data_IF_231694367240
#
_entry.id   IF_231694367240
#
_cell.length_a   1.000
_cell.length_b   1.000
_cell.length_c   1.000
_cell.angle_alpha   90.00
_cell.angle_beta   90.00
_cell.angle_gamma   90.00
#
_symmetry.space_group_name_H-M   'P 1'
#
loop_
_entity.id
_entity.type
_entity.pdbx_description
1 polymer ?
#
# COMPACT_ATOMS: atom_id res chain seq x y z
N UNK A 1 18.56 34.28 -5.56
CA UNK A 1 17.70 33.61 -5.38
C UNK A 1 16.27 34.23 -5.26
N UNK A 2 15.79 35.07 -3.89
CA UNK A 2 14.89 36.46 -3.31
C UNK A 2 14.58 36.65 -4.50
N UNK A 3 15.48 37.45 -4.82
CA UNK A 3 15.06 39.04 -5.63
C UNK A 3 14.30 38.54 -6.71
N UNK A 4 14.76 37.39 -7.92
CA UNK A 4 14.41 37.00 -8.83
C UNK A 4 13.19 36.45 -8.94
N UNK A 5 12.63 35.59 -7.73
CA UNK A 5 11.70 35.25 -7.08
C UNK A 5 10.54 36.30 -6.71
N UNK A 6 10.77 37.36 -6.63
CA UNK A 6 9.98 38.20 -5.96
C UNK A 6 9.56 39.35 -7.58
N UNK A 7 10.62 39.14 -8.45
CA UNK A 7 10.46 40.08 -10.12
C UNK A 7 9.44 39.09 -10.70
N UNK A 8 9.75 37.48 -10.60
CA UNK A 8 8.94 36.89 -11.04
C UNK A 8 7.23 36.89 -10.87
N UNK A 9 7.32 37.05 -9.58
CA UNK A 9 5.34 37.38 -8.57
C UNK A 9 5.33 38.41 -9.43
N UNK A 10 6.04 39.49 -8.94
CA UNK A 10 5.15 40.94 -9.34
C UNK A 10 5.24 41.05 -10.62
N UNK A 11 5.33 40.12 -12.08
CA UNK A 11 5.11 40.37 -13.16
C UNK A 11 3.47 39.67 -13.14
N UNK A 12 3.14 38.88 -12.67
CA UNK A 12 1.75 38.85 -12.05
C UNK A 12 0.65 39.91 -12.34
N UNK A 13 1.24 40.68 -11.46
CA UNK A 13 0.37 42.12 -11.00
C UNK A 13 0.81 43.26 -12.03
N UNK A 14 1.85 43.20 -13.07
CA UNK A 14 2.23 44.42 -13.77
C UNK A 14 1.53 44.18 -15.29
N UNK A 15 0.53 45.44 -15.26
CA UNK A 15 0.11 45.54 -16.79
C UNK A 15 -1.98 44.98 -16.52
N UNK A 16 -2.34 45.41 -17.04
CA UNK A 16 -3.99 45.50 -17.31
C UNK A 16 -4.36 44.27 -17.25
N UNK A 17 -5.52 43.46 -15.93
CA UNK A 17 -6.03 42.75 -15.50
C UNK A 17 -6.82 41.47 -16.82
N UNK A 18 -6.92 41.89 -17.78
CA UNK A 18 -7.61 41.34 -19.22
C UNK A 18 -6.17 40.33 -19.77
N UNK A 19 -4.82 40.78 -19.57
CA UNK A 19 -3.44 39.98 -20.19
C UNK A 19 -2.80 39.10 -19.06
N UNK A 20 -4.14 39.22 -17.92
CA UNK A 20 -3.29 37.80 -16.90
C UNK A 20 -3.40 36.47 -17.45
N UNK A 21 -3.94 36.02 -18.55
CA UNK A 21 -3.67 34.44 -18.81
C UNK A 21 -2.12 34.51 -19.50
N UNK A 22 -2.36 35.40 -20.42
CA UNK A 22 -0.58 35.55 -20.87
C UNK A 22 0.55 35.90 -20.79
N UNK A 23 -0.15 36.59 -19.34
CA UNK A 23 1.46 36.61 -18.40
C UNK A 23 1.48 35.57 -17.54
N UNK A 24 0.46 34.90 -17.21
CA UNK A 24 0.42 33.52 -16.88
C UNK A 24 1.47 32.55 -17.77
N UNK A 25 1.41 32.49 -18.75
CA UNK A 25 2.07 32.02 -19.93
C UNK A 25 3.65 32.73 -19.85
N UNK A 26 3.89 33.61 -20.29
CA UNK A 26 5.21 34.03 -19.98
C UNK A 26 5.70 34.00 -18.90
N UNK A 27 4.78 34.08 -17.59
CA UNK A 27 5.70 33.33 -16.46
C UNK A 27 6.19 32.05 -16.52
N UNK A 28 5.03 30.84 -17.24
CA UNK A 28 5.84 29.38 -17.20
C UNK A 28 6.98 29.37 -18.05
N UNK A 29 6.85 30.09 -19.35
CA UNK A 29 8.61 30.59 -19.94
C UNK A 29 9.29 31.06 -19.07
N UNK A 30 9.43 31.79 -18.73
CA UNK A 30 10.37 32.41 -17.39
C UNK A 30 10.84 31.99 -15.85
N UNK A 31 9.82 30.70 -15.57
CA UNK A 31 10.23 30.05 -14.49
C UNK A 31 11.38 29.10 -14.34
N UNK A 32 12.23 28.60 -15.45
CA UNK A 32 13.04 28.61 -15.88
C UNK A 32 14.75 28.79 -15.83
N UNK A 33 14.21 30.19 -15.96
CA UNK A 33 15.55 31.10 -15.09
C UNK A 33 15.38 31.39 -13.64
N UNK A 34 14.40 31.05 -13.00
CA UNK A 34 14.28 30.97 -11.50
C UNK A 34 15.09 30.08 -11.11
N UNK A 35 14.62 28.43 -11.47
CA UNK A 35 14.78 27.54 -11.61
C UNK A 35 16.50 26.93 -11.70
N UNK A 36 17.38 27.59 -12.62
CA UNK A 36 18.29 27.75 -12.72
C UNK A 36 19.03 27.91 -11.64
N UNK A 37 19.22 29.10 -10.86
CA UNK A 37 19.74 29.60 -9.49
C UNK A 37 19.48 28.33 -8.51
N UNK A 38 18.78 27.40 -8.60
CA UNK A 38 18.58 26.48 -7.96
C UNK A 38 19.48 25.20 -8.24
N UNK A 39 19.47 25.19 -9.62
CA UNK A 39 20.52 24.04 -10.31
C UNK A 39 21.84 24.27 -10.17
N UNK A 40 22.29 25.77 -9.50
CA UNK A 40 23.50 25.84 -9.48
C UNK A 40 23.58 25.93 -8.30
N UNK A 41 22.69 25.99 -7.07
CA UNK A 41 22.91 25.96 -5.25
C UNK A 41 23.27 24.27 -5.41
N UNK A 42 22.33 23.88 -5.97
CA UNK A 42 22.61 21.98 -6.19
C UNK A 42 23.94 21.57 -5.90
N UNK A 43 24.79 22.34 -7.15
CA UNK A 43 26.35 21.91 -7.49
C UNK A 43 27.14 22.21 -6.90
N UNK A 44 26.68 23.06 -5.92
CA UNK A 44 27.92 23.98 -4.79
C UNK A 44 27.44 23.54 -3.59
N UNK A 45 26.54 23.11 -2.56
CA UNK A 45 26.64 22.57 -1.93
C UNK A 45 26.50 21.14 -1.14
N UNK A 46 26.99 21.42 0.23
CA UNK A 46 27.15 20.22 0.65
C UNK A 46 25.65 19.72 1.91
N UNK A 47 25.47 18.82 2.44
CA UNK A 47 24.37 18.33 3.24
C UNK A 47 24.46 19.31 4.56
N UNK A 48 24.97 19.68 4.86
CA UNK A 48 25.80 20.40 6.50
C UNK A 48 24.89 21.76 5.85
N UNK A 49 25.38 22.66 4.61
CA UNK A 49 25.23 23.71 4.20
C UNK A 49 23.71 23.74 3.89
N UNK A 50 23.05 22.34 3.00
CA UNK A 50 22.11 22.89 2.53
C UNK A 50 20.81 22.76 3.78
N UNK A 51 21.24 22.07 4.76
CA UNK A 51 20.27 21.95 5.73
C UNK A 51 20.30 23.25 6.64
N UNK A 52 21.32 23.57 7.53
CA UNK A 52 21.66 24.61 8.13
C UNK A 52 21.24 25.94 7.81
N UNK A 53 21.78 26.03 6.18
CA UNK A 53 21.49 27.82 5.85
C UNK A 53 20.97 27.89 4.34
N UNK A 54 20.20 27.04 3.57
CA UNK A 54 19.83 27.57 2.12
C UNK A 54 18.16 26.70 2.04
N UNK A 55 18.39 25.60 2.82
CA UNK A 55 16.87 24.70 2.95
C UNK A 55 16.17 25.91 3.50
N UNK A 56 16.13 26.35 4.77
CA UNK A 56 14.97 27.26 5.58
C UNK A 56 14.76 28.45 5.32
N UNK A 57 15.44 29.18 4.37
CA UNK A 57 15.63 30.37 3.98
C UNK A 57 14.63 30.21 2.30
N UNK A 58 14.84 28.99 1.60
CA UNK A 58 14.18 28.80 0.22
C UNK A 58 12.70 28.40 0.72
N UNK A 59 12.79 27.87 2.01
CA UNK A 59 11.02 26.96 1.98
C UNK A 59 10.50 28.23 2.86
N UNK A 60 11.28 29.37 3.28
CA UNK A 60 10.02 30.86 3.64
C UNK A 60 9.55 31.51 2.76
N UNK A 61 11.11 31.47 1.50
CA UNK A 61 10.00 32.41 0.56
C UNK A 61 8.99 31.84 -0.32
N UNK A 62 8.99 30.40 -0.22
CA UNK A 62 7.97 29.50 -0.85
C UNK A 62 6.83 30.11 -0.11
N UNK A 63 6.74 29.49 1.33
CA UNK A 63 5.44 29.93 1.62
C UNK A 63 5.29 31.39 1.75
N UNK A 64 6.16 32.41 2.01
CA UNK A 64 5.54 33.51 2.12
C UNK A 64 5.64 34.35 0.38
N UNK A 65 5.56 33.94 -0.58
CA UNK A 65 5.49 34.14 -1.78
C UNK A 65 4.02 34.49 -1.99
N UNK A 66 3.10 33.19 -1.73
CA UNK A 66 1.95 33.00 -1.46
C UNK A 66 0.94 33.17 -3.20
N UNK A 67 2.35 33.20 -4.14
CA UNK A 67 1.42 32.86 -5.48
C UNK A 67 1.36 31.53 -6.06
N UNK A 68 0.31 30.60 -6.47
CA UNK A 68 0.28 28.88 -6.40
C UNK A 68 1.35 28.64 -8.13
N UNK A 69 1.40 29.83 -8.68
CA UNK A 69 2.51 28.81 -9.64
C UNK A 69 3.68 28.87 -9.33
N UNK A 70 4.25 29.94 -8.66
CA UNK A 70 5.38 29.97 -8.18
C UNK A 70 5.68 29.10 -6.92
N UNK A 71 4.55 28.55 -5.82
CA UNK A 71 4.84 27.67 -5.28
C UNK A 71 4.90 26.06 -5.61
N UNK A 72 4.00 25.86 -6.33
CA UNK A 72 4.08 24.71 -7.55
C UNK A 72 5.32 24.60 -8.45
N UNK A 73 5.78 25.28 -8.86
CA UNK A 73 7.13 24.88 -9.44
C UNK A 73 8.46 25.09 -8.58
N UNK A 74 8.42 26.26 -7.54
CA UNK A 74 9.96 26.07 -6.85
C UNK A 74 9.60 24.64 -5.79
N UNK A 75 8.57 24.29 -5.32
CA UNK A 75 8.85 23.02 -5.06
C UNK A 75 9.16 21.78 -5.68
N UNK A 76 8.39 21.50 -6.73
CA UNK A 76 8.76 20.47 -7.79
C UNK A 76 10.38 20.98 -8.00
N UNK A 77 10.84 21.62 -8.44
CA UNK A 77 12.49 22.16 -8.85
C UNK A 77 13.53 21.81 -7.94
N UNK A 78 12.96 22.21 -6.30
CA UNK A 78 13.69 21.53 -5.09
C UNK A 78 13.73 20.08 -5.10
N UNK A 79 12.75 19.15 -5.58
CA UNK A 79 12.26 17.77 -5.63
C UNK A 79 13.31 17.64 -6.35
N UNK A 80 13.16 18.42 -7.68
CA UNK A 80 13.95 17.75 -8.66
C UNK A 80 15.71 17.70 -8.65
N UNK A 81 15.52 18.85 -7.94
CA UNK A 81 17.13 19.58 -8.51
C UNK A 81 18.57 19.13 -7.56
N UNK A 82 17.94 18.98 -6.01
CA UNK A 82 18.38 18.01 -4.52
C UNK A 82 18.83 16.74 -4.86
N UNK A 83 19.89 16.22 -4.35
CA UNK A 83 20.17 14.93 -4.23
C UNK A 83 18.98 14.31 -3.20
N UNK A 84 18.77 12.90 -3.24
CA UNK A 84 17.69 12.24 -2.75
C UNK A 84 18.15 12.18 -1.22
N UNK A 85 19.78 12.36 -0.86
CA UNK A 85 19.98 12.65 0.41
C UNK A 85 19.67 13.78 1.29
N UNK A 86 19.65 15.04 0.51
CA UNK A 86 19.12 16.07 1.23
C UNK A 86 18.19 16.09 1.59
N UNK A 87 16.87 15.53 0.86
CA UNK A 87 15.52 15.14 0.75
C UNK A 87 14.96 14.62 2.03
N UNK A 88 16.31 13.15 2.19
CA UNK A 88 15.85 11.95 3.18
C UNK A 88 15.88 13.05 5.07
N UNK A 89 16.89 13.34 5.04
CA UNK A 89 17.72 14.63 5.98
C UNK A 89 16.68 15.50 6.73
N UNK A 90 15.66 16.06 5.76
CA UNK A 90 15.27 17.17 5.99
C UNK A 90 13.67 17.23 5.23
N UNK A 91 13.13 16.43 5.39
CA UNK A 91 12.20 15.63 4.96
C UNK A 91 10.55 16.41 5.86
N UNK A 92 11.25 16.07 7.18
CA UNK A 92 9.86 16.99 8.07
C UNK A 92 9.73 18.81 8.08
N UNK A 93 11.12 19.30 7.68
CA UNK A 93 11.00 20.69 7.32
C UNK A 93 10.35 21.18 6.06
N UNK A 94 10.19 20.26 4.99
CA UNK A 94 10.29 19.99 3.70
C UNK A 94 8.28 19.81 3.56
N UNK A 95 7.97 18.76 4.53
CA UNK A 95 6.50 18.60 4.28
C UNK A 95 5.92 19.77 5.62
N UNK A 96 6.45 19.97 6.56
CA UNK A 96 5.74 21.44 7.40
C UNK A 96 5.96 22.26 6.24
N UNK A 97 6.46 22.56 5.73
CA UNK A 97 6.19 23.90 4.86
C UNK A 97 5.21 23.69 3.49
N UNK A 98 4.73 22.35 2.99
CA UNK A 98 4.09 21.95 2.08
C UNK A 98 2.40 22.41 2.93
N UNK A 99 2.53 21.92 4.58
CA UNK A 99 0.82 22.27 4.60
C UNK A 99 0.54 23.83 4.82
N UNK A 100 1.64 24.74 4.85
CA UNK A 100 1.17 25.78 4.90
C UNK A 100 1.45 26.53 3.55
N UNK A 101 1.25 26.04 2.70
CA UNK A 101 0.86 26.56 1.28
C UNK A 101 -0.36 26.89 0.66
N UNK A 102 -0.93 28.00 -0.14
CA UNK A 102 -2.03 28.15 -0.50
C UNK A 102 -2.60 26.82 -0.73
N UNK A 103 -4.19 26.61 -0.55
CA UNK A 103 -4.86 25.81 -0.79
C UNK A 103 -4.94 25.40 -2.33
N UNK A 104 -4.92 26.04 -3.10
CA UNK A 104 -4.91 26.19 -4.99
C UNK A 104 -3.67 25.64 -5.39
N UNK A 105 -2.65 25.00 -4.42
CA UNK A 105 -1.58 24.89 -4.92
C UNK A 105 -1.87 23.06 -4.88
N UNK A 106 -1.38 22.57 -6.13
CA UNK A 106 -1.76 21.10 -6.43
C UNK A 106 -0.66 20.52 -5.38
N UNK A 107 -0.66 20.75 -4.38
CA UNK A 107 0.38 19.72 -3.03
C UNK A 107 0.61 18.47 -3.68
N UNK A 108 -0.49 17.44 -4.03
CA UNK A 108 -0.22 16.10 -4.51
C UNK A 108 0.34 15.96 -5.23
N UNK A 109 0.84 16.59 -6.18
CA UNK A 109 1.76 15.93 -7.41
C UNK A 109 3.05 16.17 -6.75
N UNK A 110 3.58 17.23 -5.88
CA UNK A 110 4.96 17.53 -5.02
C UNK A 110 4.77 16.53 -4.33
N UNK A 111 4.45 16.66 -3.43
CA UNK A 111 3.96 14.80 -2.35
C UNK A 111 4.36 13.91 -3.09
N UNK A 112 3.76 13.51 -4.36
CA UNK A 112 3.54 12.07 -5.00
C UNK A 112 5.22 12.06 -5.57
N UNK A 113 5.66 13.13 -6.58
CA UNK A 113 6.91 13.51 -7.20
C UNK A 113 8.23 12.88 -5.99
N UNK A 114 8.07 13.51 -4.74
CA UNK A 114 9.42 13.32 -3.64
C UNK A 114 8.83 11.35 -3.24
N UNK A 115 7.45 11.02 -2.65
CA UNK A 115 7.62 9.87 -2.91
C UNK A 115 8.32 8.63 -4.02
N UNK A 116 7.66 9.10 -4.99
CA UNK A 116 8.33 8.31 -6.10
C UNK A 116 9.76 8.38 -6.67
N UNK A 117 10.32 9.57 -6.33
CA UNK A 117 11.69 9.88 -6.34
C UNK A 117 12.48 8.71 -5.32
N UNK A 118 12.31 9.06 -3.75
CA UNK A 118 12.50 8.09 -2.78
C UNK A 118 12.20 6.96 -3.54
N UNK A 119 11.35 6.57 -3.44
CA UNK A 119 10.56 4.82 -3.77
C UNK A 119 11.74 4.44 -4.56
N UNK A 120 12.55 5.00 -6.24
CA UNK A 120 13.37 4.71 -6.72
C UNK A 120 14.40 4.68 -6.29
N UNK A 121 14.84 5.93 -5.63
CA UNK A 121 16.18 5.40 -4.84
C UNK A 121 16.05 4.34 -4.32
N UNK A 122 15.65 3.79 -3.56
CA UNK A 122 15.35 2.60 -2.64
C UNK A 122 15.43 1.59 -3.69
N UNK A 123 14.88 1.64 -4.97
CA UNK A 123 14.62 0.13 -5.85
C UNK A 123 16.27 0.10 -6.61
N UNK A 124 16.95 1.82 -6.85
CA UNK A 124 18.23 1.27 -6.91
C UNK A 124 19.24 0.64 -6.21
N UNK A 125 18.65 0.72 -4.96
CA UNK A 125 20.22 0.13 -3.58
C UNK A 125 19.79 -1.07 -3.46
N UNK A 126 18.48 -1.36 -3.46
CA UNK A 126 17.90 -3.01 -3.79
C UNK A 126 17.95 -4.29 -5.13
N UNK A 127 18.47 -3.35 -6.28
CA UNK A 127 18.84 -4.24 -7.28
C UNK A 127 20.45 -4.89 -6.79
N UNK A 128 20.79 -4.61 -5.71
CA UNK A 128 22.20 -4.96 -5.16
C UNK A 128 21.93 -6.09 -4.44
N UNK A 129 20.66 -6.95 -3.88
CA UNK A 129 20.49 -8.01 -2.96
C UNK A 129 19.97 -9.13 -4.37
N UNK A 130 20.49 -10.00 -3.52
CA UNK A 130 19.88 -11.31 -4.04
C UNK A 130 18.91 -12.02 -4.53
N UNK A 131 18.30 -12.98 -5.38
CA UNK A 131 16.78 -13.47 -5.28
C UNK A 131 16.39 -14.36 -3.57
N UNK A 132 17.80 -14.74 -4.07
CA UNK A 132 17.18 -16.06 -2.20
C UNK A 132 17.17 -14.59 -1.30
N UNK A 133 17.88 -13.73 -0.81
CA UNK A 133 17.47 -13.05 0.12
C UNK A 133 16.16 -12.23 0.33
N UNK A 134 15.96 -12.15 -0.74
CA UNK A 134 14.22 -11.27 -0.38
C UNK A 134 13.25 -12.52 -0.38
N UNK A 135 13.47 -14.23 -1.14
CA UNK A 135 12.91 -15.00 -0.42
C UNK A 135 12.58 -15.36 1.36
N UNK A 136 13.50 -15.57 1.75
CA UNK A 136 14.41 -15.54 3.24
C UNK A 136 13.71 -14.58 3.93
N UNK A 137 13.73 -12.97 3.35
CA UNK A 137 12.99 -11.89 4.27
C UNK A 137 11.50 -11.87 4.20
N UNK A 138 11.01 -12.28 2.96
CA UNK A 138 9.83 -12.15 2.94
C UNK A 138 9.29 -13.15 3.89
N UNK A 139 9.93 -14.62 3.78
CA UNK A 139 9.15 -15.54 4.76
C UNK A 139 9.22 -15.84 5.96
N UNK A 140 10.23 -15.18 6.74
CA UNK A 140 10.17 -14.58 8.15
C UNK A 140 8.86 -13.07 8.31
N UNK A 141 8.95 -12.32 7.51
CA UNK A 141 8.04 -11.00 7.51
C UNK A 141 6.91 -11.94 7.44
N UNK A 142 6.52 -12.89 7.06
CA UNK A 142 5.09 -13.32 6.79
C UNK A 142 4.63 -14.12 8.02
N UNK A 143 6.19 -15.05 8.44
CA UNK A 143 6.22 -15.94 9.54
C UNK A 143 6.26 -15.04 11.21
N UNK A 144 6.56 -13.63 11.10
CA UNK A 144 6.54 -12.66 12.48
C UNK A 144 5.01 -12.20 12.39
N UNK A 145 4.49 -11.71 11.24
CA UNK A 145 2.88 -11.29 10.88
C UNK A 145 1.88 -12.08 11.52
N UNK A 146 2.29 -13.52 11.28
CA UNK A 146 1.04 -14.53 11.77
C UNK A 146 1.08 -14.75 13.24
N UNK A 147 2.79 -14.50 13.79
CA UNK A 147 2.70 -14.52 15.41
C UNK A 147 2.10 -13.75 16.00
N UNK A 148 2.08 -12.28 15.26
CA UNK A 148 1.81 -11.24 15.99
C UNK A 148 0.21 -11.44 15.39
N UNK A 149 -0.82 -12.00 14.83
CA UNK A 149 -1.68 -11.81 14.97
C UNK A 149 -2.42 -13.59 15.71
N UNK A 150 -1.26 -14.40 15.96
CA UNK A 150 -2.00 -15.54 17.05
C UNK A 150 -2.06 -14.56 18.13
N UNK A 151 -0.88 -13.91 18.40
CA UNK A 151 -1.03 -13.48 19.88
C UNK A 151 -2.24 -12.43 20.10
N UNK A 152 -2.51 -11.40 19.09
CA UNK A 152 -3.60 -10.34 18.93
C UNK A 152 -4.73 -11.39 19.29
N UNK A 153 -4.92 -12.33 18.89
CA UNK A 153 -6.28 -13.07 18.85
C UNK A 153 -6.34 -13.77 20.39
N UNK A 154 -5.03 -14.45 20.44
CA UNK A 154 -4.88 -15.16 22.00
C UNK A 154 -5.33 -13.87 23.03
N UNK A 155 -4.71 -12.67 23.09
CA UNK A 155 -5.33 -11.53 24.24
C UNK A 155 -6.30 -10.57 23.96
N UNK A 156 -7.19 -10.74 22.68
CA UNK A 156 -8.51 -10.65 22.73
C UNK A 156 -9.69 -12.01 22.54
N UNK A 157 -9.34 -13.17 23.22
CA UNK A 157 -10.42 -13.78 23.73
C UNK A 157 -9.52 -14.34 24.84
N UNK A 158 -8.95 -13.92 25.99
CA UNK A 158 -9.15 -13.73 27.26
C UNK A 158 -10.46 -13.15 27.66
N UNK A 159 -11.06 -14.05 28.76
CA UNK A 159 -12.64 -13.99 28.62
C UNK A 159 -12.23 -12.43 29.79
N UNK A 160 -12.95 -11.54 29.83
CA UNK A 160 -13.52 -10.62 30.35
C UNK A 160 -13.87 -11.38 31.77
N UNK A 161 -13.49 -11.45 32.76
CA UNK A 161 -14.00 -11.75 34.41
C UNK A 161 -15.11 -11.07 34.81
N UNK A 162 -16.51 -11.07 34.84
CA UNK A 162 -17.33 -10.42 35.80
C UNK A 162 -16.98 -10.04 36.51
N UNK A 163 -16.82 -8.53 37.07
CA UNK A 163 -16.93 -8.35 38.42
C UNK A 163 -18.16 -6.76 38.72
N UNK A 164 -19.60 -7.05 39.04
CA UNK A 164 -20.51 -6.19 39.86
C UNK A 164 -20.78 -6.71 40.70
N UNK A 165 -21.58 -6.21 41.20
CA UNK A 165 -20.90 -5.12 42.40
C UNK A 165 -21.82 -5.34 43.64
N UNK A 166 -21.15 -5.03 44.71
CA UNK A 166 -21.78 -5.11 46.08
C UNK A 166 -21.34 -3.89 46.81
N UNK A 167 -22.79 -2.88 47.11
CA UNK A 167 -22.52 -1.83 48.13
C UNK A 167 -22.54 -2.28 49.66
N UNK A 168 -22.29 -2.03 50.50
CA UNK A 168 -22.57 -1.40 51.58
C UNK A 168 -22.10 -0.17 52.69
N UNK A 169 -22.13 0.87 52.68
CA UNK A 169 -21.42 1.85 54.02
C UNK A 169 -21.73 1.85 55.07
N UNK A 170 -21.27 2.70 55.88
CA UNK A 170 -21.52 3.69 57.00
C UNK A 170 -20.38 3.73 57.67
N UNK A 171 -19.80 5.22 57.92
CA UNK A 171 -20.42 6.26 58.30
C UNK A 171 -19.58 7.60 58.45
N UNK A 172 -19.78 8.54 57.84
CA UNK A 172 -19.38 9.97 57.93
C UNK A 172 -18.71 10.62 59.27
N UNK A 173 -17.91 12.17 59.37
CA UNK A 173 -16.80 13.12 58.58
C UNK A 173 -16.05 13.90 59.82
N UNK A 174 -14.72 14.03 59.69
CA UNK A 174 -14.21 15.66 60.29
C UNK A 174 -12.80 15.48 59.78
N UNK A 175 -11.91 16.36 59.43
CA UNK A 175 -12.64 18.03 59.26
C UNK A 175 -10.84 18.47 58.32
N UNK A 176 -11.39 20.10 58.07
CA UNK A 176 -9.99 20.83 57.41
C UNK A 176 -9.29 20.87 57.96
N UNK A 177 -8.01 20.90 57.16
CA UNK A 177 -7.52 22.70 57.39
C UNK A 177 -6.11 22.26 56.96
N UNK A 178 -5.43 23.57 55.78
CA UNK A 178 -4.87 23.89 55.09
C UNK A 178 -3.36 23.96 56.03
N UNK A 179 -2.13 23.73 54.80
CA UNK A 179 -1.41 24.72 54.97
C UNK A 179 0.27 24.09 54.30
N UNK A 180 0.45 24.74 53.16
CA UNK A 180 2.00 25.30 52.79
C UNK A 180 3.26 24.21 53.23
N UNK A 181 3.77 23.92 52.17
CA UNK A 181 5.60 23.97 51.84
C UNK A 181 6.00 23.13 51.09
N UNK A 182 6.73 24.14 49.84
CA UNK A 182 7.35 23.65 48.80
C UNK A 182 8.52 23.26 49.84
N UNK A 183 10.01 22.43 49.00
CA UNK A 183 10.46 22.20 47.89
C UNK A 183 11.25 20.72 47.35
N UNK A 184 11.44 20.80 46.40
CA UNK A 184 12.24 20.37 45.59
C UNK A 184 13.12 18.92 45.46
N UNK A 185 13.25 18.52 44.10
CA UNK A 185 14.43 17.52 43.92
C UNK A 185 14.19 15.73 44.62
N UNK A 186 13.86 15.02 43.04
CA UNK A 186 14.95 14.09 42.67
C UNK A 186 13.80 13.58 41.58
N UNK A 187 14.74 13.10 40.40
CA UNK A 187 15.17 11.75 39.44
C UNK A 187 14.63 10.53 39.68
N UNK A 188 14.23 10.38 38.19
CA UNK A 188 13.50 8.94 38.03
C UNK A 188 14.07 9.07 36.36
N UNK A 189 15.23 8.67 36.17
CA UNK A 189 15.69 7.02 36.11
C UNK A 189 15.01 6.45 34.58
N UNK A 190 15.42 6.28 33.40
CA UNK A 190 15.84 5.44 32.59
C UNK A 190 16.03 4.36 32.49
N UNK A 191 15.42 3.34 32.77
CA UNK A 191 15.49 1.93 32.45
C UNK A 191 15.75 1.50 30.66
N UNK A 192 17.08 1.05 30.58
CA UNK A 192 17.35 0.34 29.70
C UNK A 192 17.22 -0.64 29.06
N UNK A 193 16.34 -0.86 27.92
CA UNK A 193 16.75 -2.71 27.16
C UNK A 193 17.96 -2.92 26.99
N UNK A 194 19.08 -3.20 27.21
CA UNK A 194 19.96 -3.56 26.95
C UNK A 194 20.15 -4.62 25.21
N UNK A 195 20.50 -3.71 24.49
CA UNK A 195 21.31 -4.38 23.07
C UNK A 195 22.31 -5.84 23.45
N UNK A 196 22.11 -7.01 23.18
CA UNK A 196 22.58 -8.36 23.78
C UNK A 196 23.65 -7.73 21.88
N UNK A 197 24.48 -7.60 21.68
CA UNK A 197 25.63 -7.56 21.07
C UNK A 197 26.06 -9.06 20.32
N UNK A 198 25.70 -9.66 19.62
CA UNK A 198 26.52 -10.61 18.33
C UNK A 198 26.85 -10.42 17.06
N UNK A 199 28.00 -10.39 17.22
CA UNK A 199 29.03 -10.54 16.26
C UNK A 199 28.49 -11.29 15.05
N UNK A 200 28.55 -10.62 13.83
CA UNK A 200 28.96 -10.80 12.39
C UNK A 200 27.71 -10.95 12.11
N UNK A 201 27.05 -10.19 11.24
CA UNK A 201 26.33 -9.63 9.93
C UNK A 201 25.96 -8.58 9.53
N UNK A 202 27.28 -8.16 8.97
CA UNK A 202 26.87 -6.61 8.22
C UNK A 202 26.05 -6.87 7.24
N UNK A 203 24.72 -6.88 7.33
CA UNK A 203 23.18 -6.34 6.63
C UNK A 203 24.13 -5.39 6.23
N UNK A 204 24.16 -5.56 4.49
CA UNK A 204 24.44 -4.46 3.53
C UNK A 204 23.48 -3.43 3.83
N UNK A 205 23.98 -1.91 4.09
CA UNK A 205 23.05 -0.91 4.40
C UNK A 205 22.72 -0.50 3.40
N UNK A 206 20.64 -0.73 2.73
CA UNK A 206 20.35 -0.20 1.78
C UNK A 206 20.26 1.18 2.05
N UNK A 207 20.67 1.85 1.01
CA UNK A 207 21.59 3.30 1.72
C UNK A 207 20.35 4.28 2.43
N UNK A 208 19.06 4.21 2.52
CA UNK A 208 18.23 4.69 3.25
C UNK A 208 18.88 4.45 4.81
N UNK A 209 19.37 6.02 6.27
CA UNK A 209 19.72 5.37 7.34
C UNK A 209 18.32 4.94 8.13
N UNK A 210 18.53 3.45 8.34
CA UNK A 210 17.49 2.69 9.41
C UNK A 210 16.86 4.00 10.82
N UNK A 211 17.47 5.04 11.12
CA UNK A 211 16.85 6.01 11.83
C UNK A 211 15.79 6.92 11.58
N UNK A 212 15.69 7.06 10.13
CA UNK A 212 14.33 7.71 9.40
C UNK A 212 13.59 6.93 9.16
N UNK A 213 12.13 6.93 10.25
CA UNK A 213 10.99 6.21 9.96
C UNK A 213 10.17 6.90 8.52
N UNK A 214 10.87 6.72 7.53
CA UNK A 214 9.60 7.52 6.26
C UNK A 214 8.60 7.13 6.33
N UNK A 215 7.99 6.32 6.36
CA UNK A 215 6.78 5.50 5.95
C UNK A 215 6.00 6.11 6.71
N UNK A 216 6.43 6.34 8.49
CA UNK A 216 5.79 7.01 9.68
C UNK A 216 5.41 8.27 9.31
N UNK A 217 5.98 9.02 8.72
CA UNK A 217 6.36 10.52 8.35
C UNK A 217 5.36 10.87 7.19
N UNK A 218 5.78 9.96 6.31
CA UNK A 218 5.04 10.27 4.75
C UNK A 218 3.34 9.72 5.69
N UNK A 219 2.82 8.57 5.90
CA UNK A 219 1.75 8.46 6.40
C UNK A 219 0.98 9.56 7.22
N UNK A 220 1.38 9.67 7.88
CA UNK A 220 1.03 10.76 9.30
C UNK A 220 0.65 12.16 8.11
N UNK A 221 1.55 12.46 7.72
CA UNK A 221 1.67 13.81 6.53
C UNK A 221 0.48 13.77 5.33
N UNK A 222 0.30 12.64 4.86
CA UNK A 222 -0.81 12.45 3.84
C UNK A 222 -1.99 12.28 4.73
N UNK A 223 -2.60 11.79 5.80
CA UNK A 223 -3.69 11.61 6.76
C UNK A 223 -3.31 12.90 6.90
N UNK A 224 -2.83 13.99 7.68
CA UNK A 224 -3.11 15.36 7.77
C UNK A 224 -3.42 16.02 6.39
N UNK A 225 -2.59 15.74 5.36
CA UNK A 225 -3.14 16.52 4.13
C UNK A 225 -4.60 16.23 3.80
N UNK A 226 -5.34 14.83 3.59
CA UNK A 226 -6.06 14.67 3.14
C UNK A 226 -7.28 15.37 4.47
N UNK A 227 -6.87 14.78 5.87
CA UNK A 227 -8.12 15.87 6.25
C UNK A 227 -8.06 17.62 6.24
N UNK A 228 -6.92 18.03 6.37
CA UNK A 228 -7.14 19.55 5.94
C UNK A 228 -7.69 19.91 4.84
N UNK A 229 -7.47 19.52 3.59
CA UNK A 229 -7.76 19.74 2.01
C UNK A 229 -8.90 19.05 1.36
N UNK A 230 -9.60 18.66 2.00
CA UNK A 230 -10.84 17.68 1.57
C UNK A 230 -10.86 17.32 0.26
N UNK A 231 -9.38 16.08 -0.15
CA UNK A 231 -9.19 16.03 -1.39
C UNK A 231 -10.48 14.93 -1.63
N UNK A 232 -10.66 14.87 -3.74
CA UNK A 232 -11.11 13.99 -3.52
C UNK A 232 -10.82 12.60 -3.89
N UNK A 233 -11.56 11.56 -3.64
CA UNK A 233 -11.01 10.18 -3.58
C UNK A 233 -10.04 9.59 -4.75
N UNK A 234 -10.12 10.12 -6.03
CA UNK A 234 -9.21 10.15 -7.17
C UNK A 234 -7.55 10.76 -6.92
N UNK A 235 -7.42 11.54 -5.55
CA UNK A 235 -6.21 12.00 -5.44
C UNK A 235 -5.69 11.31 -4.30
N UNK A 236 -6.89 11.38 -3.38
CA UNK A 236 -6.41 10.30 -2.06
C UNK A 236 -6.21 8.88 -2.93
N UNK A 237 -6.34 7.97 -3.64
CA UNK A 237 -6.10 7.00 -4.69
C UNK A 237 -4.58 6.87 -4.60
N UNK A 238 -4.58 7.93 -4.94
CA UNK A 238 -2.99 8.20 -5.87
C UNK A 238 -2.16 8.49 -5.04
N UNK A 239 -2.39 9.33 -3.89
CA UNK A 239 -1.42 9.05 -2.68
C UNK A 239 -1.28 7.99 -2.07
N UNK A 240 -1.98 7.13 -1.58
CA UNK A 240 -1.96 5.99 -1.13
C UNK A 240 -1.40 5.20 -2.42
N UNK A 241 -1.32 5.08 -3.64
CA UNK A 241 -0.74 4.18 -4.87
C UNK A 241 1.09 4.82 -4.76
N UNK A 242 1.47 6.02 -4.44
CA UNK A 242 2.60 6.15 -4.06
C UNK A 242 2.90 5.65 -2.16
N UNK A 243 2.35 5.95 -1.66
CA UNK A 243 2.74 5.30 -0.48
C UNK A 243 2.93 3.73 -0.22
N UNK A 244 2.22 3.40 -1.09
CA UNK A 244 2.32 1.82 -0.60
C UNK A 244 3.44 1.08 -1.99
N UNK A 245 3.73 2.14 -2.92
CA UNK A 245 5.46 1.65 -3.29
C UNK A 245 6.64 2.22 -2.62
N UNK A 246 6.23 3.22 -2.11
CA UNK A 246 7.29 3.55 -1.01
C UNK A 246 7.63 2.76 0.05
N UNK A 247 6.62 2.02 0.65
CA UNK A 247 6.60 0.92 1.83
C UNK A 247 7.42 -0.24 1.44
N UNK A 248 6.93 -0.86 -0.01
CA UNK A 248 7.07 -1.90 -0.97
C UNK A 248 8.59 -2.12 -1.42
N UNK A 249 9.14 -0.24 -1.72
CA UNK A 249 10.64 -0.67 -1.76
C UNK A 249 11.48 0.09 -1.24
N UNK A 250 11.18 0.52 0.13
CA UNK A 250 11.93 0.68 1.26
C UNK A 250 11.54 -0.44 2.26
N UNK A 251 10.76 -0.86 2.69
CA UNK A 251 10.75 -1.90 3.82
C UNK A 251 9.60 -2.72 3.19
N UNK A 252 10.09 -3.78 2.36
CA UNK A 252 9.65 -4.94 2.07
C UNK A 252 9.34 -5.98 3.00
N UNK A 253 10.16 -5.88 4.18
CA UNK A 253 10.35 -7.00 5.25
C UNK A 253 8.80 -6.83 6.29
N UNK A 254 8.55 -5.49 6.05
CA UNK A 254 7.63 -4.50 7.02
C UNK A 254 6.14 -4.65 6.41
N UNK A 255 5.25 -6.02 6.54
CA UNK A 255 3.67 -5.88 5.84
C UNK A 255 2.77 -5.82 6.97
N UNK A 256 3.35 -4.98 7.81
CA UNK A 256 2.40 -3.91 8.75
C UNK A 256 2.23 -2.93 7.92
N UNK A 257 3.20 -1.85 7.65
CA UNK A 257 3.06 -1.18 6.83
C UNK A 257 2.09 -0.69 5.37
N UNK A 258 1.77 -1.79 4.80
CA UNK A 258 1.24 -2.02 3.68
C UNK A 258 -0.15 -2.28 4.34
N UNK A 259 -0.19 -3.22 5.52
CA UNK A 259 -1.61 -3.31 6.01
C UNK A 259 -2.18 -2.20 6.91
N UNK A 260 -1.59 -0.97 7.18
CA UNK A 260 -1.77 0.18 7.54
C UNK A 260 -2.23 1.03 6.26
N UNK A 261 -1.60 1.04 5.29
CA UNK A 261 -2.01 1.51 3.91
C UNK A 261 -3.56 0.95 3.51
N UNK A 262 -3.65 -0.21 3.60
CA UNK A 262 -4.74 -0.78 3.31
C UNK A 262 -6.41 -0.55 4.09
N UNK A 263 -5.72 -0.83 5.29
CA UNK A 263 -7.10 -0.69 6.51
C UNK A 263 -7.22 0.46 6.11
N UNK A 264 -7.00 2.42 5.87
CA UNK A 264 -7.04 3.60 5.90
C UNK A 264 -7.46 3.39 4.20
N UNK A 265 -7.00 2.52 3.28
CA UNK A 265 -7.79 2.72 1.74
C UNK A 265 -9.33 2.15 1.59
N UNK A 266 -9.41 0.89 2.77
CA UNK A 266 -10.83 0.43 3.22
C UNK A 266 -11.52 1.73 3.75
N UNK A 267 -11.19 1.87 4.67
CA UNK A 267 -11.54 3.00 5.21
C UNK A 267 -12.63 4.40 4.47
N UNK A 268 -11.53 4.91 3.22
CA UNK A 268 -12.01 5.84 2.45
C UNK A 268 -12.58 5.50 1.13
N UNK A 269 -12.59 4.37 0.57
CA UNK A 269 -13.74 3.33 -0.24
C UNK A 269 -14.80 3.51 0.52
N UNK A 270 -15.15 2.68 1.77
CA UNK A 270 -15.84 2.56 2.33
C UNK A 270 -16.92 4.26 2.92
N UNK A 271 -16.32 5.44 3.31
CA UNK A 271 -16.76 6.69 3.50
C UNK A 271 -16.95 7.18 2.20
N UNK A 272 -16.41 7.14 0.99
CA UNK A 272 -16.53 7.57 -0.21
C UNK A 272 -18.00 6.51 -1.26
N UNK A 273 -18.43 5.23 -0.52
CA UNK A 273 -19.08 4.38 -1.20
C UNK A 273 -20.04 4.75 -2.39
N UNK A 274 -20.69 6.03 -1.70
CA UNK A 274 -22.27 6.39 -2.39
C UNK A 274 -21.94 7.65 -3.06
N UNK A 275 -20.81 8.06 -3.17
CA UNK A 275 -19.64 9.19 -4.11
C UNK A 275 -20.05 8.17 -5.42
N UNK A 276 -20.38 8.96 -6.77
CA UNK A 276 -20.33 8.46 -8.05
C UNK A 276 -18.71 9.22 -8.33
N UNK A 277 -18.02 9.48 -7.69
CA UNK A 277 -16.07 9.99 -7.90
C UNK A 277 -15.26 8.58 -8.05
N UNK A 278 -16.31 7.76 -6.67
CA UNK A 278 -15.80 6.64 -6.92
C UNK A 278 -15.66 5.41 -7.91
N UNK A 279 -16.64 5.28 -8.77
CA UNK A 279 -16.63 5.37 -10.14
C UNK A 279 -16.17 5.65 -11.31
N UNK A 280 -15.29 6.68 -10.62
CA UNK A 280 -14.78 7.41 -12.06
C UNK A 280 -12.97 6.39 -12.33
N UNK A 281 -13.17 6.30 -13.80
CA UNK A 281 -11.77 5.71 -14.60
C UNK A 281 -10.35 5.71 -13.51
N UNK A 282 -10.52 7.30 -13.37
CA UNK A 282 -9.07 7.67 -12.58
C UNK A 282 -9.20 6.78 -11.33
N UNK A 283 -10.00 6.69 -10.45
CA UNK A 283 -10.16 6.26 -8.91
C UNK A 283 -10.28 4.66 -9.20
N UNK A 284 -10.48 4.13 -10.58
CA UNK A 284 -10.61 2.73 -10.16
C UNK A 284 -9.04 1.84 -11.06
N UNK A 285 -8.62 2.87 -11.44
CA UNK A 285 -7.29 3.13 -11.99
C UNK A 285 -6.00 2.39 -11.12
N UNK A 286 -6.36 3.51 -10.31
CA UNK A 286 -5.72 4.03 -9.20
C UNK A 286 -5.91 3.00 -8.46
N UNK A 287 -6.86 2.49 -7.79
CA UNK A 287 -7.29 1.60 -6.59
C UNK A 287 -6.98 0.15 -7.70
N UNK A 288 -6.68 -0.01 -8.48
CA UNK A 288 -6.30 -1.18 -9.35
C UNK A 288 -4.58 -1.31 -8.75
N UNK A 289 -4.17 -0.37 -9.29
CA UNK A 289 -2.56 -0.28 -9.28
C UNK A 289 -2.02 -0.40 -7.70
N UNK A 290 -3.18 0.25 -6.43
CA UNK A 290 -2.80 -0.39 -5.09
C UNK A 290 -3.02 -1.64 -4.81
N UNK A 291 -3.65 -2.36 -5.41
CA UNK A 291 -4.02 -3.59 -5.02
C UNK A 291 -2.99 -4.73 -6.05
N UNK A 292 -2.68 -3.75 -6.97
CA UNK A 292 -1.07 -4.73 -8.10
C UNK A 292 -0.15 -5.05 -7.65
N UNK A 293 0.27 -3.49 -6.74
CA UNK A 293 1.46 -3.12 -6.23
C UNK A 293 1.98 -4.32 -5.32
N UNK A 294 1.46 -5.06 -4.21
CA UNK A 294 2.12 -6.04 -3.74
C UNK A 294 1.76 -7.13 -4.46
N UNK A 295 0.85 -7.63 -5.32
CA UNK A 295 1.11 -8.66 -6.40
C UNK A 295 2.24 -9.00 -6.99
N UNK A 296 2.98 -7.97 -7.44
CA UNK A 296 3.53 -7.45 -8.71
C UNK A 296 5.39 -7.63 -7.96
N UNK A 297 5.61 -6.89 -6.52
CA UNK A 297 6.52 -6.63 -6.04
C UNK A 297 7.06 -7.46 -5.04
N UNK A 298 6.09 -8.23 -4.45
CA UNK A 298 6.71 -9.08 -3.39
C UNK A 298 6.79 -10.43 -4.52
N UNK A 299 7.79 -11.31 -4.26
CA UNK A 299 8.53 -12.55 -4.73
C UNK A 299 6.83 -13.84 -4.79
N UNK A 300 6.79 -13.66 -3.34
CA UNK A 300 5.53 -14.60 -2.92
C UNK A 300 4.51 -14.02 -2.84
N UNK A 301 3.15 -14.42 -4.04
CA UNK A 301 2.04 -14.08 -3.68
C UNK A 301 1.45 -14.26 -2.54
N UNK A 302 1.57 -15.22 -2.09
CA UNK A 302 1.42 -15.26 -0.68
C UNK A 302 1.72 -14.70 0.81
N UNK A 303 2.70 -13.69 0.70
CA UNK A 303 3.23 -12.72 1.35
C UNK A 303 1.97 -11.69 1.12
N UNK A 304 1.52 -11.37 0.05
CA UNK A 304 0.32 -10.60 -0.14
C UNK A 304 -1.28 -11.30 0.04
N UNK A 305 -1.28 -12.35 -0.43
CA UNK A 305 -2.47 -12.69 0.60
C UNK A 305 -2.53 -13.09 2.15
N UNK A 306 -1.51 -13.06 3.34
CA UNK A 306 -1.36 -12.88 3.95
C UNK A 306 -1.58 -11.67 4.79
N UNK A 307 -1.61 -10.58 4.07
CA UNK A 307 -2.25 -9.04 4.94
C UNK A 307 -3.80 -9.35 4.87
N UNK A 308 -4.17 -9.22 6.09
CA UNK A 308 -5.55 -9.26 6.30
C UNK A 308 -6.37 -8.03 5.19
N UNK A 309 -5.93 -7.05 5.49
CA UNK A 309 -6.79 -5.89 4.81
C UNK A 309 -7.00 -5.57 3.26
N UNK A 310 -6.18 -7.23 2.70
CA UNK A 310 -6.31 -7.31 1.04
C UNK A 310 -7.43 -7.82 0.45
N UNK A 311 -8.28 -8.75 0.97
CA UNK A 311 -9.32 -9.35 0.75
C UNK A 311 -10.71 -8.30 1.25
N UNK A 312 -10.61 -7.77 2.09
CA UNK A 312 -11.35 -7.08 2.24
C UNK A 312 -11.70 -5.56 1.07
N UNK A 313 -10.32 -5.25 0.96
CA UNK A 313 -10.21 -4.29 -0.27
C UNK A 313 -10.73 -4.49 -1.43
N UNK A 314 -10.74 -6.11 -1.90
CA UNK A 314 -10.73 -6.94 -2.98
C UNK A 314 -12.09 -6.94 -3.32
N UNK A 315 -13.12 -6.97 -2.18
CA UNK A 315 -14.45 -6.95 -2.05
C UNK A 315 -15.27 -6.15 -2.56
N UNK A 316 -14.95 -4.62 -1.88
CA UNK A 316 -15.16 -3.50 -1.99
C UNK A 316 -15.55 -2.74 -3.32
N UNK A 317 -14.43 -3.65 -4.56
CA UNK A 317 -14.09 -3.27 -5.74
C UNK A 317 -15.25 -3.46 -6.74
N UNK A 318 -15.40 -3.12 -7.51
CA UNK A 318 -16.30 -3.11 -8.84
C UNK A 318 -15.74 -4.62 -9.07
N UNK A 319 -17.14 -4.91 -9.96
CA UNK A 319 -16.67 -6.19 -10.97
C UNK A 319 -15.52 -6.27 -12.09
N UNK A 320 -15.11 -5.44 -12.34
CA UNK A 320 -14.00 -4.73 -13.44
C UNK A 320 -12.36 -4.87 -12.61
N UNK A 321 -12.05 -4.33 -11.69
CA UNK A 321 -11.07 -4.20 -10.93
C UNK A 321 -11.05 -5.82 -10.04
N UNK A 322 -11.90 -6.06 -9.83
CA UNK A 322 -11.59 -7.50 -9.15
C UNK A 322 -11.45 -8.62 -10.48
N UNK A 323 -12.18 -8.55 -12.01
CA UNK A 323 -11.83 -9.31 -12.70
C UNK A 323 -10.00 -9.37 -13.28
N UNK A 324 -9.38 -8.15 -13.36
CA UNK A 324 -7.71 -7.50 -13.59
C UNK A 324 -7.35 -8.51 -12.02
N UNK A 325 -7.79 -7.70 -11.25
CA UNK A 325 -6.71 -8.20 -10.12
C UNK A 325 -6.62 -9.72 -10.22
N UNK A 326 -7.83 -10.52 -10.21
CA UNK A 326 -7.71 -12.13 -10.58
C UNK A 326 -6.96 -12.51 -11.75
N UNK A 327 -6.77 -12.24 -13.02
CA UNK A 327 -6.57 -12.54 -13.97
C UNK A 327 -4.95 -12.26 -13.83
N UNK A 328 -4.49 -10.95 -13.12
CA UNK A 328 -3.24 -10.50 -13.00
C UNK A 328 -2.62 -11.92 -11.84
N UNK A 329 -3.33 -12.20 -10.44
CA UNK A 329 -3.26 -13.38 -9.72
C UNK A 329 -2.94 -14.56 -10.34
N UNK A 330 -3.60 -14.88 -11.20
CA UNK A 330 -3.75 -16.01 -12.41
C UNK A 330 -2.77 -16.50 -12.89
N UNK A 331 -2.12 -15.27 -13.52
CA UNK A 331 -0.71 -15.10 -14.62
C UNK A 331 0.10 -15.30 -13.60
N UNK A 332 0.39 -14.52 -12.70
CA UNK A 332 1.20 -14.31 -11.69
C UNK A 332 1.85 -16.21 -11.20
N UNK A 333 0.91 -16.95 -10.80
CA UNK A 333 1.02 -18.04 -9.93
C UNK A 333 1.28 -18.92 -11.50
N UNK A 334 0.88 -18.84 -12.26
CA UNK A 334 0.87 -19.72 -13.25
C UNK A 334 2.88 -19.08 -13.98
N UNK A 335 2.80 -18.24 -14.22
CA UNK A 335 4.52 -17.64 -15.01
C UNK A 335 5.39 -18.27 -13.73
N UNK A 336 5.38 -18.35 -12.56
CA UNK A 336 6.10 -18.40 -11.64
C UNK A 336 6.42 -19.96 -10.83
N UNK A 337 5.45 -20.87 -11.57
CA UNK A 337 4.77 -21.84 -11.34
C UNK A 337 4.60 -22.14 -9.55
N UNK A 338 4.54 -21.28 -8.95
CA UNK A 338 3.88 -21.15 -7.59
C UNK A 338 3.56 -22.34 -6.75
N UNK A 339 3.61 -23.67 -6.50
CA UNK A 339 3.10 -24.50 -5.45
C UNK A 339 1.85 -24.19 -4.77
N UNK A 340 1.24 -24.51 -4.34
CA UNK A 340 -0.37 -23.98 -3.45
C UNK A 340 -0.39 -25.24 -2.50
N UNK A 341 0.18 -25.59 -1.38
CA UNK A 341 0.59 -26.62 -0.23
C UNK A 341 -0.38 -26.82 1.07
N UNK A 342 -0.33 -25.70 1.60
CA UNK A 342 -1.48 -25.29 2.72
C UNK A 342 -3.16 -25.18 2.38
N UNK A 343 -4.17 -25.36 3.05
CA UNK A 343 -5.46 -25.06 2.70
C UNK A 343 -5.69 -23.79 2.86
N UNK A 344 -5.14 -22.95 3.42
CA UNK A 344 -5.07 -21.35 3.96
C UNK A 344 -4.67 -20.75 2.99
N UNK A 345 -3.48 -20.80 2.09
CA UNK A 345 -3.57 -20.51 0.89
C UNK A 345 -4.10 -20.68 -0.41
N UNK A 346 -4.38 -22.03 -0.75
CA UNK A 346 -5.49 -22.16 -1.47
C UNK A 346 -6.95 -21.59 -1.09
N UNK A 347 -7.82 -21.77 -0.12
CA UNK A 347 -8.67 -21.02 -0.10
C UNK A 347 -8.44 -19.33 -0.22
N UNK A 348 -7.34 -18.56 0.29
CA UNK A 348 -7.23 -17.12 -0.23
C UNK A 348 -7.17 -17.00 -1.55
N UNK A 349 -6.42 -17.89 -2.29
CA UNK A 349 -6.43 -18.45 -3.67
C UNK A 349 -7.73 -18.04 -4.45
N UNK A 350 -8.51 -19.34 -3.94
CA UNK A 350 -9.84 -19.26 -4.26
C UNK A 350 -10.66 -18.09 -4.25
N UNK A 351 -10.55 -17.88 -2.77
CA UNK A 351 -11.40 -15.98 -2.94
C UNK A 351 -11.42 -15.29 -3.75
N UNK A 352 -10.08 -14.99 -4.14
CA UNK A 352 -9.49 -14.27 -5.03
C UNK A 352 -10.22 -14.33 -6.66
N UNK A 353 -10.01 -15.92 -7.41
CA UNK A 353 -10.24 -16.24 -7.92
C UNK A 353 -11.89 -16.50 -8.59
N UNK A 354 -12.72 -16.71 -6.90
CA UNK A 354 -13.70 -16.74 -6.93
C UNK A 354 -14.61 -15.59 -8.01
N UNK A 355 -13.92 -14.41 -8.40
CA UNK A 355 -15.04 -13.89 -9.54
C UNK A 355 -14.62 -13.71 -10.92
N UNK A 356 -13.98 -14.64 -11.00
CA UNK A 356 -13.67 -15.42 -12.41
C UNK A 356 -14.50 -16.74 -12.64
N UNK A 357 -14.62 -17.49 -11.90
CA UNK A 357 -15.75 -18.82 -10.94
C UNK A 357 -16.61 -18.26 -11.81
N UNK A 358 -17.79 -17.05 -10.28
CA UNK A 358 -18.76 -16.91 -10.67
C UNK A 358 -19.22 -16.11 -11.53
N UNK A 359 -18.82 -14.99 -11.36
CA UNK A 359 -19.20 -13.44 -11.77
C UNK A 359 -18.76 -13.27 -12.83
N UNK A 360 -18.05 -13.84 -13.93
CA UNK A 360 -17.97 -13.82 -15.19
C UNK A 360 -19.32 -13.98 -16.26
N UNK A 361 -20.21 -14.65 -15.88
CA UNK A 361 -21.25 -14.67 -16.44
C UNK A 361 -22.22 -13.22 -16.59
N UNK A 362 -22.41 -12.47 -17.67
CA UNK A 362 -22.59 -11.32 -17.56
C UNK A 362 -24.61 -11.99 -17.37
N UNK A 363 -25.01 -10.93 -16.63
CA UNK A 363 -25.80 -11.20 -16.25
C UNK A 363 -27.09 -10.84 -17.91
N UNK A 364 -27.94 -11.72 -18.52
CA UNK A 364 -28.35 -11.22 -19.48
C UNK A 364 -29.02 -10.02 -19.72
N UNK A 365 -28.70 -9.08 -20.34
CA UNK A 365 -29.01 -7.78 -20.36
C UNK A 365 -30.24 -8.41 -21.39
N UNK A 366 -31.67 -8.88 -21.14
CA UNK A 366 -32.54 -9.10 -21.94
C UNK A 366 -33.84 -8.36 -21.10
N UNK A 367 -34.88 -8.02 -21.62
CA UNK A 367 -36.26 -7.70 -21.25
C UNK A 367 -36.80 -8.98 -20.62
N UNK A 368 -36.99 -8.31 -19.61
CA UNK A 368 -38.52 -9.56 -19.19
C UNK A 368 -39.30 -10.35 -20.34
N UNK A 369 -39.31 -11.61 -20.89
CA UNK A 369 -40.14 -12.14 -22.13
C UNK A 369 -39.47 -11.79 -23.48
N UNK A 370 -38.45 -11.32 -23.35
CA UNK A 370 -38.12 -11.17 -24.59
C UNK A 370 -37.19 -12.85 -25.42
N UNK A 371 -37.72 -13.60 -26.41
CA UNK A 371 -36.69 -14.95 -26.64
C UNK A 371 -35.29 -14.86 -25.78
N UNK A 372 -35.03 -16.11 -25.53
CA UNK A 372 -33.74 -16.69 -24.47
C UNK A 372 -33.03 -16.56 -25.85
N UNK A 373 -32.12 -15.55 -26.13
CA UNK A 373 -31.12 -15.39 -26.82
C UNK A 373 -30.20 -16.71 -26.12
N UNK A 374 -29.65 -17.82 -26.44
CA UNK A 374 -28.95 -18.93 -26.20
C UNK A 374 -27.49 -18.16 -25.94
N UNK A 375 -26.88 -18.85 -24.87
CA UNK A 375 -25.69 -18.29 -24.44
C UNK A 375 -25.89 -16.97 -24.91
N UNK A 376 -25.18 -16.67 -23.58
CA UNK A 376 -23.70 -15.20 -23.27
C UNK A 376 -22.64 -15.92 -23.93
N UNK A 377 -22.70 -15.57 -25.66
CA UNK A 377 -21.30 -15.97 -26.40
C UNK A 377 -20.23 -16.05 -25.43
N UNK A 378 -19.64 -17.30 -25.41
CA UNK A 378 -18.44 -17.30 -24.66
C UNK A 378 -17.42 -16.27 -25.41
N UNK A 379 -16.66 -15.93 -24.87
CA UNK A 379 -15.86 -14.82 -25.62
C UNK A 379 -14.54 -15.26 -25.42
N UNK A 380 -13.19 -15.32 -26.25
CA UNK A 380 -12.56 -16.01 -26.55
C UNK A 380 -11.44 -15.52 -25.18
N UNK A 381 -11.38 -14.47 -24.38
CA UNK A 381 -11.13 -13.74 -23.15
C UNK A 381 -11.68 -14.96 -22.30
N UNK A 382 -12.68 -15.16 -22.26
CA UNK A 382 -13.41 -16.22 -21.07
C UNK A 382 -13.16 -17.64 -20.99
N UNK A 383 -12.56 -17.57 -22.40
CA UNK A 383 -12.12 -19.34 -22.85
C UNK A 383 -11.20 -18.95 -22.21
N UNK A 384 -9.74 -18.46 -22.32
CA UNK A 384 -8.89 -18.06 -22.05
C UNK A 384 -8.45 -18.18 -20.38
N UNK A 385 -9.15 -17.62 -19.57
CA UNK A 385 -9.33 -17.34 -18.33
C UNK A 385 -9.75 -18.89 -17.71
N UNK A 386 -11.22 -19.44 -18.42
CA UNK A 386 -11.19 -20.84 -18.02
C UNK A 386 -9.83 -21.82 -18.25
N UNK A 387 -8.80 -21.32 -19.24
CA UNK A 387 -7.60 -22.01 -19.42
C UNK A 387 -6.72 -21.99 -18.36
N UNK A 388 -6.63 -20.58 -17.69
CA UNK A 388 -5.89 -20.40 -16.63
C UNK A 388 -6.37 -21.25 -15.34
N UNK A 389 -7.42 -21.19 -15.32
CA UNK A 389 -7.92 -21.75 -14.16
C UNK A 389 -7.84 -23.28 -13.98
N UNK A 390 -8.01 -24.33 -14.85
CA UNK A 390 -7.50 -25.48 -15.52
C UNK A 390 -6.22 -25.51 -15.28
N UNK A 391 -5.35 -24.81 -15.32
CA UNK A 391 -4.16 -24.98 -15.44
C UNK A 391 -3.83 -24.74 -13.73
N UNK A 392 -4.11 -23.99 -13.15
CA UNK A 392 -3.81 -23.60 -12.14
C UNK A 392 -4.62 -25.02 -10.84
N UNK A 393 -5.26 -26.47 -11.61
CA UNK A 393 -5.50 -27.32 -10.76
C UNK A 393 -4.34 -28.32 -10.37
N UNK A 394 -2.80 -28.07 -11.80
CA UNK A 394 -2.00 -28.44 -11.80
C UNK A 394 -0.91 -28.12 -10.75
N UNK A 395 -1.25 -26.93 -10.47
CA UNK A 395 0.00 -26.26 -9.38
C UNK A 395 -0.48 -26.90 -7.92
N UNK A 396 -1.77 -27.14 -7.39
CA UNK A 396 -2.50 -27.56 -6.28
C UNK A 396 -1.41 -29.12 -6.03
N UNK A 397 -0.57 -29.00 -5.36
CA UNK A 397 0.31 -30.48 -4.47
C UNK A 397 0.99 -30.22 -3.21
N UNK A 398 0.11 -30.90 -2.39
CA UNK A 398 0.04 -31.00 -0.94
C UNK A 398 1.72 -32.15 -0.99
N UNK A 399 1.94 -32.42 0.31
CA UNK A 399 2.98 -33.00 0.69
C UNK A 399 2.98 -34.26 0.71
N UNK A 400 1.59 -34.77 1.57
CA UNK A 400 0.51 -36.00 1.71
C UNK A 400 0.01 -36.33 0.72
N UNK A 401 -0.78 -37.33 0.39
CA UNK A 401 -1.57 -38.07 -0.21
C UNK A 401 -2.97 -37.53 0.48
N UNK A 402 -3.40 -37.39 1.16
CA UNK A 402 -4.40 -37.11 2.26
C UNK A 402 -4.62 -35.25 2.13
N UNK A 403 -3.52 -34.56 2.61
CA UNK A 403 -3.58 -33.59 2.30
C UNK A 403 -4.03 -33.00 0.73
N UNK A 404 -3.34 -33.18 0.13
CA UNK A 404 -3.63 -33.72 -1.64
C UNK A 404 -5.11 -33.80 -1.67
N UNK A 405 -5.68 -34.66 -1.02
CA UNK A 405 -7.28 -35.33 -1.32
C UNK A 405 -8.08 -33.75 -1.05
N UNK A 406 -7.51 -33.16 0.15
CA UNK A 406 -8.28 -32.50 0.79
C UNK A 406 -8.42 -30.79 -0.46
N UNK A 407 -7.16 -30.57 -0.51
CA UNK A 407 -6.96 -29.54 -1.43
C UNK A 407 -7.95 -29.94 -2.63
N UNK A 408 -7.88 -31.00 -3.54
CA UNK A 408 -8.61 -30.87 -4.54
C UNK A 408 -10.32 -30.86 -4.48
N UNK A 409 -10.61 -31.39 -2.86
CA UNK A 409 -12.06 -31.09 -2.17
C UNK A 409 -12.35 -29.56 -2.47
N UNK A 410 -11.63 -29.28 -2.22
CA UNK A 410 -11.46 -28.05 -2.11
C UNK A 410 -11.76 -26.82 -2.97
N UNK A 411 -10.58 -27.07 -4.09
CA UNK A 411 -11.17 -26.79 -5.42
C UNK A 411 -12.53 -27.13 -6.38
N UNK A 412 -12.26 -28.34 -6.05
CA UNK A 412 -13.89 -29.29 -6.35
C UNK A 412 -15.17 -28.42 -5.81
N UNK A 413 -14.94 -28.02 -4.63
CA UNK A 413 -16.12 -27.26 -3.99
C UNK A 413 -16.40 -26.13 -4.28
N UNK A 414 -15.15 -24.97 -4.59
CA UNK A 414 -14.98 -23.53 -5.50
C UNK A 414 -15.74 -23.80 -6.81
N UNK A 415 -15.13 -24.64 -7.59
CA UNK A 415 -15.38 -24.70 -9.30
C UNK A 415 -16.62 -24.93 -9.17
N UNK A 416 -17.16 -25.75 -8.61
CA UNK A 416 -18.53 -26.27 -8.37
C UNK A 416 -19.66 -25.19 -8.94
N UNK A 417 -19.21 -24.14 -8.35
CA UNK A 417 -19.81 -22.69 -8.32
C UNK A 417 -19.95 -22.27 -9.33
N UNK A 418 -19.51 -22.45 -10.97
CA UNK A 418 -19.29 -22.10 -12.09
C UNK A 418 -19.85 -22.23 -13.33
N UNK A 419 -20.77 -22.99 -12.49
CA UNK A 419 -22.60 -23.42 -13.96
C UNK A 419 -21.50 -23.96 -14.97
N UNK A 420 -22.21 -23.79 -16.36
CA UNK A 420 -21.78 -23.58 -17.05
C UNK A 420 -20.37 -23.91 -17.68
N UNK A 421 -19.64 -23.14 -16.62
CA UNK A 421 -18.10 -22.80 -17.10
C UNK A 421 -17.35 -24.16 -16.02
N UNK A 422 -18.05 -24.74 -15.30
CA UNK A 422 -17.66 -26.85 -15.08
C UNK A 422 -16.95 -27.53 -16.17
N UNK A 423 -17.28 -27.48 -17.30
CA UNK A 423 -16.95 -28.00 -18.24
C UNK A 423 -15.42 -27.91 -19.09
N UNK A 424 -14.63 -27.00 -18.65
CA UNK A 424 -13.13 -26.35 -18.31
C UNK A 424 -11.64 -26.82 -17.65
N UNK A 425 -12.67 -26.61 -16.37
CA UNK A 425 -12.30 -26.80 -14.85
C UNK A 425 -12.51 -28.25 -14.79
N UNK A 426 -13.80 -29.18 -14.47
CA UNK A 426 -13.76 -30.66 -14.61
C UNK A 426 -12.59 -31.35 -15.00
N UNK A 427 -12.45 -31.16 -16.58
CA UNK A 427 -11.26 -32.56 -16.55
C UNK A 427 -10.05 -32.34 -16.13
N UNK A 428 -9.31 -30.82 -15.90
CA UNK A 428 -8.51 -31.07 -15.26
C UNK A 428 -8.73 -31.23 -14.08
N UNK A 429 -9.59 -31.64 -13.02
CA UNK A 429 -9.81 -31.97 -11.56
C UNK A 429 -9.80 -33.80 -11.83
N UNK A 430 -10.61 -34.02 -12.93
CA UNK A 430 -10.35 -35.73 -12.85
C UNK A 430 -9.08 -35.89 -13.12
N UNK A 431 -8.46 -35.45 -14.06
CA UNK A 431 -6.89 -35.66 -13.98
C UNK A 431 -5.76 -35.62 -13.30
N UNK A 432 -5.92 -34.94 -12.40
CA UNK A 432 -5.63 -34.34 -11.36
C UNK A 432 -6.20 -35.22 -9.92
N UNK A 433 -7.57 -36.02 -9.43
CA UNK A 433 -7.72 -37.12 -9.02
C UNK A 433 -7.33 -38.29 -9.41
N UNK A 434 -7.31 -38.39 -10.46
CA UNK A 434 -6.44 -39.92 -10.88
C UNK A 434 -4.90 -40.08 -10.86
N UNK A 435 -4.27 -38.85 -10.94
CA UNK A 435 -3.05 -38.88 -10.88
C UNK A 435 -3.02 -39.17 -9.23
N UNK A 436 -3.59 -38.86 -8.41
CA UNK A 436 -3.93 -39.04 -6.94
C UNK A 436 -4.00 -40.20 -6.89
N UNK A 437 -5.00 -41.07 -7.51
CA UNK A 437 -5.67 -42.01 -7.14
C UNK A 437 -4.34 -43.56 -7.33
N UNK A 438 -3.80 -43.39 -8.97
CA UNK A 438 -2.73 -43.72 -9.08
C UNK A 438 -1.35 -43.66 -7.75
N UNK A 439 -1.28 -42.75 -7.05
CA UNK A 439 -0.39 -42.22 -6.08
C UNK A 439 -0.61 -43.08 -4.70
N UNK A 440 -2.19 -42.84 -4.67
CA UNK A 440 -2.59 -44.46 -3.62
C UNK A 440 -2.31 -45.50 -3.15
N UNK A 441 -2.77 -45.78 -4.57
CA UNK A 441 -2.54 -47.07 -5.38
C UNK A 441 -1.20 -47.70 -4.74
N UNK A 442 0.13 -46.66 -5.71
CA UNK A 442 1.42 -47.45 -5.70
C UNK A 442 1.58 -47.24 -4.27
N UNK A 443 1.63 -46.53 -3.13
CA UNK A 443 1.78 -46.33 -1.56
C UNK A 443 0.45 -47.24 -1.12
N UNK A 444 -0.14 -48.00 -1.70
CA UNK A 444 -0.65 -49.26 -0.47
C UNK A 444 0.09 -50.16 0.14
N UNK A 445 1.28 -50.78 -0.57
CA UNK A 445 2.20 -50.89 -0.08
C UNK A 445 3.33 -50.62 1.27
N UNK A 446 2.86 -49.34 1.69
CA UNK A 446 3.96 -48.77 1.73
C UNK A 446 3.05 -48.01 3.60
N UNK A 447 1.56 -48.53 3.55
CA UNK A 447 0.78 -47.66 4.92
C UNK A 447 0.15 -48.73 5.38
N UNK A 448 1.32 -50.05 5.74
CA UNK A 448 0.93 -50.73 7.19
C UNK A 448 1.71 -50.30 8.30
N UNK A 449 0.49 -49.16 8.64
CA UNK A 449 0.36 -48.36 10.20
C UNK A 449 0.05 -47.34 10.04
#
# INVERSE_FOLDING_TARGET
FVEMNKLWVRLQHQGHSREREQRTKERQELQLLVGSNLVRLSQLVDLEAYKSSILQPLLEQVVQCRDVLAQEYLLEVITQVFPDEFHLHTLDQFLSATARLNPHVNVKAIVIGLMDRLSAYAARESESDSPEDREKAETEATARLLEKMKIAQESASAPASDETPHQNGDSKPADDTSAETAPDSTTEEATKTDSVDTNGDAKKQRGIPDNVRLFEVFHEQVIHLVSMQRLPIQDITALLVSLINLALNIYPDRLEYVDQVFQYANKEVSRFANSADLHSQASQANLLNLLLAPVKTYFSLFTALAIPSFIPLLHTQPYPTRRSVAGEVARSLLRNETKISTSENLQGVLEILKVLIKEGMQQPSGYPGGPVRRAAAETDETVEEQGWLARIVHLIRGEDCNTQFKLLQLARNAYAEGNERIKYTTPALITASLKLARRFKAREHLQDD
#
